data_IF_166955404069
#
_entry.id   IF_166955404069
#
_cell.length_a   1.000
_cell.length_b   1.000
_cell.length_c   1.000
_cell.angle_alpha   90.00
_cell.angle_beta   90.00
_cell.angle_gamma   90.00
#
_symmetry.space_group_name_H-M   'P 1'
#
loop_
_entity.id
_entity.type
_entity.pdbx_description
1 polymer ?
#
# COMPACT_ATOMS: atom_id res chain seq x y z
N UNK A 1 2.35 -17.40 41.95
CA UNK A 1 1.62 -18.41 41.75
C UNK A 1 0.36 -17.28 41.15
N UNK A 2 0.70 -17.50 39.71
CA UNK A 2 -0.12 -16.32 39.15
C UNK A 2 -1.44 -16.89 38.42
N UNK A 3 -2.51 -18.11 38.50
CA UNK A 3 -2.70 -18.45 37.77
C UNK A 3 -4.54 -17.86 38.46
N UNK A 4 -5.04 -16.97 38.98
CA UNK A 4 -6.36 -16.53 39.13
C UNK A 4 -6.57 -15.19 38.16
N UNK A 5 -5.97 -14.48 37.63
CA UNK A 5 -6.61 -13.42 37.41
C UNK A 5 -6.62 -13.13 35.55
N UNK A 6 -6.80 -14.73 34.68
CA UNK A 6 -7.72 -14.81 33.42
C UNK A 6 -8.46 -15.40 33.34
N UNK A 7 -9.44 -14.88 33.03
CA UNK A 7 -11.01 -15.65 32.45
C UNK A 7 -10.39 -17.32 31.73
N UNK A 8 -9.37 -17.46 30.82
CA UNK A 8 -9.30 -18.42 30.50
C UNK A 8 -8.51 -19.59 32.21
N UNK A 9 -7.92 -19.28 32.82
CA UNK A 9 -7.51 -19.85 34.07
C UNK A 9 -8.62 -20.16 34.61
N UNK A 10 -9.54 -19.32 35.15
CA UNK A 10 -10.41 -19.23 35.86
C UNK A 10 -11.47 -20.86 35.15
N UNK A 11 -11.69 -20.21 33.63
CA UNK A 11 -12.73 -21.64 32.99
C UNK A 11 -11.82 -23.12 33.13
N UNK A 12 -10.30 -23.30 32.97
CA UNK A 12 -9.94 -24.25 33.11
C UNK A 12 -9.69 -24.84 34.49
N UNK A 13 -9.50 -24.08 35.52
CA UNK A 13 -9.62 -24.09 36.85
C UNK A 13 -11.47 -24.63 37.46
N UNK A 14 -11.90 -23.92 36.78
CA UNK A 14 -13.97 -24.00 37.44
C UNK A 14 -13.85 -26.10 36.39
N UNK A 15 -13.82 -25.78 34.82
CA UNK A 15 -14.08 -27.58 34.63
C UNK A 15 -13.42 -28.58 34.59
N UNK A 16 -11.97 -28.29 35.43
CA UNK A 16 -11.28 -29.09 36.20
C UNK A 16 -11.56 -29.69 37.55
N UNK A 17 -11.86 -28.89 38.27
CA UNK A 17 -12.54 -28.56 40.05
C UNK A 17 -14.34 -29.20 40.05
N UNK A 18 -14.86 -28.75 38.79
CA UNK A 18 -16.06 -28.52 38.94
C UNK A 18 -16.79 -29.67 39.34
N UNK A 19 -16.22 -30.84 38.15
CA UNK A 19 -17.02 -32.22 38.70
C UNK A 19 -16.81 -33.48 40.42
N UNK A 20 -15.29 -32.90 40.30
CA UNK A 20 -15.03 -33.29 41.47
C UNK A 20 -14.92 -32.26 42.83
N UNK A 21 -15.31 -31.55 42.73
CA UNK A 21 -16.07 -30.57 44.17
C UNK A 21 -17.13 -30.61 44.36
N UNK A 22 -18.26 -30.13 43.26
CA UNK A 22 -19.12 -30.05 43.43
C UNK A 22 -20.40 -31.39 43.28
N UNK A 23 -19.86 -31.74 41.77
CA UNK A 23 -21.25 -32.85 41.46
C UNK A 23 -20.98 -34.45 42.43
N UNK A 24 -19.26 -34.84 42.34
CA UNK A 24 -19.37 -35.55 43.21
C UNK A 24 -19.43 -35.65 45.02
N UNK A 25 -19.47 -34.60 45.37
CA UNK A 25 -19.90 -34.16 46.66
C UNK A 25 -21.57 -34.00 46.77
N UNK A 26 -22.27 -33.47 45.82
CA UNK A 26 -23.81 -33.58 46.10
C UNK A 26 -24.35 -35.15 45.39
N UNK A 27 -23.77 -35.92 44.74
CA UNK A 27 -23.83 -37.10 44.31
C UNK A 27 -23.76 -37.94 45.63
N UNK A 28 -22.54 -37.89 46.30
CA UNK A 28 -22.32 -38.84 47.68
C UNK A 28 -23.35 -38.41 48.64
N UNK A 29 -23.56 -36.68 48.67
CA UNK A 29 -24.73 -36.57 49.83
C UNK A 29 -26.08 -36.80 49.57
N UNK A 30 -26.29 -37.17 48.33
CA UNK A 30 -27.43 -38.16 47.70
C UNK A 30 -27.96 -39.47 48.16
N UNK A 31 -26.25 -40.35 47.99
CA UNK A 31 -26.54 -41.61 48.34
C UNK A 31 -25.89 -42.04 50.12
N UNK A 32 -26.00 -40.83 50.11
CA UNK A 32 -25.57 -40.76 51.79
C UNK A 32 -27.19 -40.48 52.72
N UNK A 33 -27.93 -40.13 52.05
CA UNK A 33 -28.98 -39.43 52.35
C UNK A 33 -30.56 -40.76 52.08
N UNK A 34 -30.30 -41.00 50.70
CA UNK A 34 -31.32 -41.84 49.72
C UNK A 34 -30.08 -43.28 49.54
N UNK A 35 -29.98 -44.27 50.15
CA UNK A 35 -29.41 -45.28 49.64
C UNK A 35 -29.86 -46.09 48.03
N UNK A 36 -30.67 -46.00 48.31
CA UNK A 36 -31.73 -46.40 46.43
C UNK A 36 -31.50 -45.26 45.23
N UNK A 37 -30.79 -44.08 45.31
CA UNK A 37 -30.18 -42.77 44.50
C UNK A 37 -28.94 -43.57 43.34
N UNK A 38 -29.68 -44.06 42.44
CA UNK A 38 -29.25 -45.07 40.96
C UNK A 38 -27.87 -43.59 40.22
N UNK A 39 -26.75 -43.52 40.45
CA UNK A 39 -25.94 -42.35 39.68
C UNK A 39 -26.25 -43.55 38.76
N UNK A 40 -26.22 -43.00 37.55
CA UNK A 40 -26.12 -43.17 36.08
C UNK A 40 -24.34 -43.50 35.47
N UNK A 41 -24.27 -44.35 35.11
CA UNK A 41 -22.73 -44.80 34.60
C UNK A 41 -21.98 -44.23 33.76
N UNK A 42 -21.71 -43.27 33.99
CA UNK A 42 -21.11 -42.46 32.94
C UNK A 42 -19.93 -41.19 33.82
N UNK A 43 -18.47 -42.16 33.81
CA UNK A 43 -17.78 -41.04 34.35
C UNK A 43 -17.03 -41.57 35.88
N UNK A 44 -17.26 -42.89 36.12
CA UNK A 44 -15.95 -42.98 37.15
C UNK A 44 -14.69 -43.52 36.11
N UNK A 45 -13.93 -41.72 36.31
CA UNK A 45 -12.32 -41.38 36.15
C UNK A 45 -11.60 -42.40 37.41
N UNK A 46 -10.56 -43.10 37.82
CA UNK A 46 -10.13 -43.52 38.05
C UNK A 46 -9.03 -42.44 39.05
N UNK A 47 -9.32 -41.72 40.04
CA UNK A 47 -8.89 -40.50 40.94
C UNK A 47 -7.29 -40.92 41.77
N UNK A 48 -7.47 -42.18 41.64
CA UNK A 48 -6.32 -42.84 43.10
C UNK A 48 -5.03 -42.82 42.30
N UNK A 49 -4.71 -42.57 40.62
CA UNK A 49 -3.68 -42.01 40.13
C UNK A 49 -3.16 -41.22 39.43
N UNK A 50 -4.48 -40.13 39.97
CA UNK A 50 -3.49 -38.75 39.63
C UNK A 50 -3.14 -37.68 40.99
N UNK A 51 -3.16 -38.27 41.81
CA UNK A 51 -3.14 -37.66 43.14
C UNK A 51 -2.12 -38.26 43.86
N UNK A 52 -0.92 -37.62 44.34
CA UNK A 52 -0.21 -38.02 45.45
C UNK A 52 -0.22 -37.96 46.73
N UNK A 53 -1.90 -38.58 46.80
CA UNK A 53 -2.08 -38.38 48.51
C UNK A 53 -3.28 -39.50 48.52
N UNK A 54 -3.41 -40.00 48.97
CA UNK A 54 -4.79 -41.31 49.26
C UNK A 54 -5.77 -40.41 50.14
N UNK A 55 -6.84 -40.31 49.04
CA UNK A 55 -8.22 -39.51 49.59
C UNK A 55 -8.75 -39.95 50.88
N UNK A 56 -8.75 -41.39 50.83
CA UNK A 56 -9.39 -42.05 52.20
C UNK A 56 -8.42 -41.23 53.62
N UNK A 57 -7.17 -40.95 53.45
CA UNK A 57 -6.54 -40.31 54.37
C UNK A 57 -7.14 -39.30 54.68
N UNK A 58 -8.10 -38.18 54.27
CA UNK A 58 -8.60 -36.87 54.33
C UNK A 58 -10.09 -37.97 55.36
N UNK A 59 -10.39 -38.75 55.83
CA UNK A 59 -10.93 -39.73 56.65
C UNK A 59 -10.32 -39.24 58.16
N UNK A 60 -9.93 -38.14 58.36
CA UNK A 60 -9.85 -37.99 60.02
C UNK A 60 -10.96 -38.36 60.65
N UNK A 61 -11.06 -39.62 61.64
CA UNK A 61 -12.14 -40.55 61.96
C UNK A 61 -13.45 -39.61 61.56
N UNK A 62 -14.21 -40.27 61.09
CA UNK A 62 -15.43 -40.28 61.26
C UNK A 62 -15.95 -40.57 62.71
N UNK A 63 -16.40 -39.69 63.55
CA UNK A 63 -16.62 -40.01 65.20
C UNK A 63 -18.17 -39.99 64.37
N UNK A 64 -18.69 -41.45 64.57
CA UNK A 64 -19.87 -41.94 64.76
C UNK A 64 -21.31 -40.25 65.05
N UNK A 65 -21.37 -39.13 64.24
CA UNK A 65 -22.77 -38.76 64.88
C UNK A 65 -23.72 -39.56 63.95
N UNK A 66 -24.16 -40.19 65.19
CA UNK A 66 -25.37 -40.71 65.17
C UNK A 66 -26.34 -40.32 64.14
N UNK A 67 -27.25 -40.66 63.28
CA UNK A 67 -27.83 -40.36 61.48
C UNK A 67 -28.93 -39.64 62.56
N UNK A 68 -29.62 -37.73 62.38
CA UNK A 68 -30.36 -37.39 62.28
C UNK A 68 -31.78 -38.31 61.59
N UNK A 69 -32.82 -38.77 61.95
CA UNK A 69 -33.66 -39.07 61.55
C UNK A 69 -34.18 -38.67 59.63
N UNK A 70 -34.50 -39.76 59.10
CA UNK A 70 -34.54 -40.12 57.92
C UNK A 70 -34.68 -39.32 56.78
N UNK A 71 -34.51 -39.17 55.69
CA UNK A 71 -34.50 -37.48 54.52
C UNK A 71 -35.71 -37.38 54.31
N UNK A 72 -36.54 -36.34 54.72
CA UNK A 72 -37.92 -35.81 53.91
C UNK A 72 -37.08 -35.27 52.81
N UNK A 73 -38.37 -35.59 52.47
CA UNK A 73 -38.81 -35.56 50.20
C UNK A 73 -37.71 -34.47 50.14
N UNK A 74 -37.83 -33.38 50.91
CA UNK A 74 -37.96 -31.72 50.78
C UNK A 74 -36.16 -31.44 50.44
N UNK A 75 -35.64 -32.16 50.67
CA UNK A 75 -34.00 -31.83 50.90
C UNK A 75 -33.26 -32.76 49.57
N UNK A 76 -34.12 -33.71 49.43
CA UNK A 76 -33.65 -34.23 47.99
C UNK A 76 -33.74 -33.82 46.69
N UNK A 77 -35.29 -33.45 46.73
CA UNK A 77 -35.77 -32.43 45.50
C UNK A 77 -34.75 -30.45 45.83
N UNK A 78 -35.00 -29.98 46.84
CA UNK A 78 -33.75 -28.86 46.96
C UNK A 78 -32.28 -29.14 46.32
N UNK A 79 -31.44 -30.37 46.60
CA UNK A 79 -30.09 -30.85 46.63
C UNK A 79 -30.45 -31.30 44.65
N UNK A 80 -31.68 -31.67 44.11
CA UNK A 80 -31.62 -31.84 42.89
C UNK A 80 -31.68 -30.41 41.90
N UNK A 81 -32.75 -29.25 42.74
CA UNK A 81 -32.68 -28.44 41.89
C UNK A 81 -30.95 -27.40 41.93
N UNK A 82 -30.36 -27.50 42.97
CA UNK A 82 -29.43 -26.76 42.94
C UNK A 82 -28.07 -27.58 42.20
N UNK A 83 -28.28 -28.76 41.88
CA UNK A 83 -27.87 -29.97 40.62
C UNK A 83 -27.91 -29.24 39.90
N UNK A 84 -28.75 -28.95 39.19
CA UNK A 84 -29.74 -28.81 37.87
C UNK A 84 -28.50 -27.45 37.58
N UNK A 85 -29.08 -26.15 38.46
CA UNK A 85 -28.87 -25.11 38.34
C UNK A 85 -27.06 -24.69 38.37
N UNK A 86 -26.43 -25.26 38.60
CA UNK A 86 -24.82 -25.92 38.79
C UNK A 86 -24.27 -26.17 37.44
N UNK A 87 -24.43 -27.20 36.52
CA UNK A 87 -25.11 -27.74 35.06
C UNK A 87 -24.67 -26.27 33.97
N UNK A 88 -25.28 -24.93 34.43
CA UNK A 88 -25.40 -23.94 33.69
C UNK A 88 -23.77 -23.63 33.35
N UNK A 89 -23.76 -22.88 32.23
CA UNK A 89 -22.73 -22.33 31.99
C UNK A 89 -22.07 -21.34 33.14
N UNK A 90 -21.21 -20.98 33.05
CA UNK A 90 -20.71 -19.94 33.96
C UNK A 90 -21.21 -18.26 34.08
N UNK A 91 -21.46 -18.04 32.86
CA UNK A 91 -21.94 -16.95 32.91
C UNK A 91 -23.22 -16.74 32.90
N UNK A 92 -23.95 -18.14 32.86
CA UNK A 92 -25.58 -17.84 33.33
C UNK A 92 -25.56 -18.18 35.24
N UNK A 93 -24.25 -18.90 35.72
CA UNK A 93 -24.46 -19.37 36.96
C UNK A 93 -24.13 -18.27 37.92
N UNK A 94 -23.07 -17.42 36.94
CA UNK A 94 -23.02 -15.76 38.43
C UNK A 94 -24.26 -15.09 38.06
N UNK A 95 -24.62 -14.89 37.43
CA UNK A 95 -26.43 -14.70 37.32
C UNK A 95 -27.36 -14.94 37.92
N UNK A 96 -27.76 -16.20 37.68
CA UNK A 96 -28.61 -17.42 38.62
C UNK A 96 -28.36 -17.48 40.12
N UNK A 97 -27.07 -17.17 40.51
CA UNK A 97 -26.56 -17.67 42.11
C UNK A 97 -27.54 -17.28 43.55
N UNK A 98 -28.41 -16.24 43.03
CA UNK A 98 -29.83 -16.46 43.99
C UNK A 98 -30.99 -17.23 43.97
N UNK A 99 -30.79 -17.90 43.16
CA UNK A 99 -31.31 -19.53 42.68
C UNK A 99 -31.07 -20.23 43.48
N UNK A 100 -30.01 -20.54 43.59
CA UNK A 100 -28.88 -21.46 44.45
C UNK A 100 -28.81 -21.55 45.88
N UNK A 101 -28.94 -19.79 46.65
CA UNK A 101 -28.76 -19.07 47.58
C UNK A 101 -30.51 -19.61 48.31
N UNK A 102 -31.37 -19.88 47.59
CA UNK A 102 -33.20 -19.72 48.01
C UNK A 102 -33.40 -20.90 48.20
N UNK A 103 -32.36 -22.07 47.07
CA UNK A 103 -32.72 -23.74 47.41
C UNK A 103 -31.89 -24.26 48.91
N UNK A 104 -30.07 -23.43 48.50
CA UNK A 104 -29.75 -24.18 49.73
C UNK A 104 -30.09 -23.34 51.24
N UNK A 105 -30.85 -22.38 51.28
CA UNK A 105 -31.39 -21.81 52.47
C UNK A 105 -32.28 -23.03 53.51
N UNK A 106 -33.31 -23.42 52.89
CA UNK A 106 -33.93 -24.49 53.63
C UNK A 106 -33.65 -25.81 54.46
N UNK A 107 -32.26 -26.13 53.76
CA UNK A 107 -31.52 -27.39 54.19
C UNK A 107 -30.31 -27.08 54.91
N UNK A 108 -30.12 -26.04 54.73
CA UNK A 108 -28.54 -25.57 55.06
C UNK A 108 -27.50 -26.08 56.32
N UNK A 109 -28.64 -26.37 57.45
CA UNK A 109 -28.58 -26.81 58.71
C UNK A 109 -28.53 -28.55 58.37
N UNK A 110 -29.30 -29.11 57.99
CA UNK A 110 -29.13 -30.77 57.35
C UNK A 110 -27.81 -31.16 56.45
N UNK A 111 -27.04 -30.65 55.95
CA UNK A 111 -26.40 -30.57 54.82
C UNK A 111 -24.85 -30.82 56.04
N UNK A 112 -23.81 -31.92 55.70
CA UNK A 112 -22.58 -32.22 56.38
C UNK A 112 -21.63 -30.66 55.72
N UNK A 113 -20.71 -30.45 56.80
CA UNK A 113 -19.96 -29.51 56.93
C UNK A 113 -19.04 -29.07 55.65
N UNK A 114 -19.13 -29.86 55.26
CA UNK A 114 -17.89 -29.86 53.91
C UNK A 114 -18.83 -29.79 52.47
N UNK A 115 -19.80 -30.18 52.23
CA UNK A 115 -20.52 -29.63 51.32
C UNK A 115 -21.28 -28.26 51.45
N UNK A 116 -21.97 -27.91 52.75
CA UNK A 116 -22.23 -26.36 53.04
C UNK A 116 -21.22 -25.64 52.28
N UNK A 117 -20.31 -25.85 53.36
CA UNK A 117 -18.53 -24.93 52.95
C UNK A 117 -19.20 -24.48 51.21
N UNK A 118 -18.70 -25.90 50.51
CA UNK A 118 -18.45 -25.71 48.97
C UNK A 118 -19.59 -24.61 48.22
N UNK A 119 -20.94 -25.34 48.47
CA UNK A 119 -22.41 -24.71 47.98
C UNK A 119 -22.72 -22.98 48.93
N UNK A 120 -21.87 -22.78 49.88
CA UNK A 120 -21.94 -21.66 50.03
C UNK A 120 -20.99 -20.76 49.10
N UNK A 121 -20.03 -21.03 48.91
CA UNK A 121 -19.33 -20.51 48.24
C UNK A 121 -19.51 -19.93 47.11
N UNK A 122 -20.39 -21.41 46.28
CA UNK A 122 -21.39 -21.06 44.91
C UNK A 122 -22.60 -20.11 45.24
N UNK A 123 -23.32 -20.24 46.10
CA UNK A 123 -24.05 -19.14 46.29
C UNK A 123 -23.68 -17.81 46.71
N UNK A 124 -22.50 -17.63 46.88
CA UNK A 124 -21.89 -16.24 46.37
C UNK A 124 -20.99 -15.97 45.20
N UNK A 125 -21.01 -16.36 44.44
CA UNK A 125 -20.55 -15.94 42.71
C UNK A 125 -20.73 -15.06 42.06
N UNK A 126 -22.13 -14.27 43.14
CA UNK A 126 -22.30 -12.99 41.98
C UNK A 126 -22.09 -11.95 42.34
N UNK A 127 -20.74 -12.10 43.17
CA UNK A 127 -19.76 -10.81 43.61
C UNK A 127 -18.46 -11.23 41.98
N UNK A 128 -18.35 -12.26 41.18
CA UNK A 128 -17.76 -11.83 39.70
C UNK A 128 -18.56 -11.75 39.20
N UNK A 129 -19.88 -11.45 38.85
CA UNK A 129 -21.07 -11.41 37.79
C UNK A 129 -20.36 -10.26 36.94
N UNK A 130 -19.79 -9.35 37.01
CA UNK A 130 -19.18 -8.26 36.12
C UNK A 130 -18.03 -8.52 35.55
N UNK A 131 -16.86 -9.38 36.43
CA UNK A 131 -15.31 -9.54 36.05
C UNK A 131 -15.99 -10.39 35.21
N UNK A 132 -17.10 -11.57 35.19
CA UNK A 132 -17.32 -12.82 33.75
C UNK A 132 -17.78 -11.98 33.01
N UNK A 133 -19.11 -11.19 33.23
CA UNK A 133 -19.90 -10.65 32.35
C UNK A 133 -18.91 -9.77 30.73
N UNK A 134 -17.60 -8.82 31.89
CA UNK A 134 -17.04 -8.22 30.83
C UNK A 134 -15.40 -9.17 29.99
N UNK A 135 -15.49 -10.21 31.01
CA UNK A 135 -14.29 -11.33 30.06
C UNK A 135 -15.13 -12.02 29.12
N UNK A 136 -16.19 -12.43 29.66
CA UNK A 136 -16.77 -12.55 27.91
C UNK A 136 -17.21 -11.96 26.72
N UNK A 137 -17.37 -10.71 26.75
CA UNK A 137 -17.36 -9.50 26.24
C UNK A 137 -16.10 -9.57 24.93
N UNK A 138 -14.85 -9.20 25.72
CA UNK A 138 -14.13 -8.95 25.64
C UNK A 138 -13.44 -10.44 24.66
N UNK A 139 -13.87 -11.39 24.98
CA UNK A 139 -13.79 -13.40 24.48
C UNK A 139 -14.19 -12.75 22.89
N UNK A 140 -15.68 -12.31 23.00
CA UNK A 140 -16.43 -12.38 21.77
C UNK A 140 -15.89 -11.24 20.81
N UNK A 141 -15.37 -10.11 21.00
CA UNK A 141 -14.76 -8.95 20.70
C UNK A 141 -13.70 -9.20 19.85
N UNK A 142 -13.04 -10.34 20.32
CA UNK A 142 -11.64 -10.55 20.66
C UNK A 142 -11.27 -11.86 19.38
N UNK A 143 -12.44 -12.57 19.38
CA UNK A 143 -12.89 -14.10 18.35
C UNK A 143 -13.14 -12.94 16.58
N UNK A 144 -13.75 -11.83 16.86
CA UNK A 144 -13.73 -11.16 15.40
C UNK A 144 -12.47 -10.67 14.61
N UNK A 145 -11.86 -10.14 15.60
CA UNK A 145 -10.40 -9.33 15.35
C UNK A 145 -9.57 -10.27 14.06
N UNK A 146 -9.34 -11.27 13.70
CA UNK A 146 -8.80 -12.22 12.66
C UNK A 146 -9.31 -11.44 11.59
N UNK A 147 -9.94 -11.11 11.27
CA UNK A 147 -10.61 -10.39 9.53
C UNK A 147 -10.02 -9.04 9.87
N UNK A 148 -10.29 -8.17 10.73
CA UNK A 148 -9.85 -6.96 10.89
C UNK A 148 -7.90 -6.77 11.22
N UNK A 149 -7.72 -8.37 11.19
CA UNK A 149 -6.19 -8.07 10.98
C UNK A 149 -5.31 -8.57 9.53
N UNK A 150 -6.41 -9.09 9.04
CA UNK A 150 -6.07 -9.55 7.98
C UNK A 150 -6.27 -7.94 7.04
N UNK A 151 -7.26 -7.49 6.71
CA UNK A 151 -7.73 -6.78 5.94
C UNK A 151 -6.68 -5.54 6.25
N UNK A 152 -6.63 -4.78 7.56
CA UNK A 152 -5.35 -3.88 8.10
C UNK A 152 -4.18 -4.90 7.46
N UNK A 153 -3.79 -6.08 7.34
CA UNK A 153 -2.07 -6.53 6.47
C UNK A 153 -2.36 -5.92 5.04
N UNK A 154 -3.64 -6.54 4.41
CA UNK A 154 -3.43 -6.22 2.96
C UNK A 154 -3.64 -4.54 2.27
N UNK A 155 -3.87 -3.76 3.39
CA UNK A 155 -3.83 -2.56 2.85
C UNK A 155 -3.03 -1.70 3.17
N UNK A 156 -2.02 -2.20 4.22
CA UNK A 156 -0.52 -2.10 4.21
C UNK A 156 0.44 -2.56 3.48
N UNK A 157 0.19 -3.73 2.98
CA UNK A 157 1.03 -4.49 1.68
C UNK A 157 0.29 -3.58 0.39
N UNK A 158 -0.51 -3.27 0.35
CA UNK A 158 -1.26 -2.06 -1.11
C UNK A 158 -0.08 -0.77 -0.75
N UNK A 159 -0.60 -0.27 0.64
CA UNK A 159 0.47 1.00 0.89
C UNK A 159 1.46 1.13 0.52
N UNK A 160 2.18 -0.30 1.17
CA UNK A 160 3.91 -0.04 0.67
C UNK A 160 4.14 -0.22 -0.40
N UNK A 161 3.15 -1.29 -1.71
CA UNK A 161 3.31 -1.21 -2.96
C UNK A 161 3.41 0.10 -3.61
N UNK A 162 2.21 1.05 -3.27
CA UNK A 162 1.65 2.23 -3.33
C UNK A 162 3.26 3.09 -3.34
N UNK A 163 4.10 3.25 -1.70
CA UNK A 163 4.70 4.12 -1.55
C UNK A 163 6.11 3.45 -2.54
N UNK A 164 6.40 2.00 -3.02
CA UNK A 164 7.75 1.88 -3.60
C UNK A 164 7.43 2.58 -5.31
N UNK A 165 6.17 2.29 -5.44
CA UNK A 165 5.90 2.80 -6.91
C UNK A 165 6.11 4.19 -7.03
N UNK A 166 5.80 5.19 -5.99
CA UNK A 166 5.82 6.57 -5.86
C UNK A 166 7.62 7.02 -6.01
N UNK A 167 7.89 6.05 -4.86
CA UNK A 167 9.60 6.21 -4.77
C UNK A 167 10.33 6.16 -5.87
N UNK A 168 9.90 5.25 -6.69
CA UNK A 168 10.60 4.87 -8.30
C UNK A 168 10.33 5.81 -9.23
N UNK A 169 11.34 7.11 -8.97
CA UNK A 169 11.47 7.99 -9.78
C UNK A 169 12.32 7.71 -10.97
N UNK A 170 12.40 6.22 -11.89
CA UNK A 170 13.31 6.19 -12.89
C UNK A 170 13.26 6.65 -14.06
N UNK A 171 11.41 7.12 -14.59
CA UNK A 171 11.39 7.72 -15.24
C UNK A 171 11.20 8.82 -15.29
N UNK A 172 10.81 9.98 -14.35
CA UNK A 172 11.34 11.16 -14.06
C UNK A 172 12.82 11.89 -14.30
N UNK A 173 13.72 10.92 -14.02
CA UNK A 173 15.48 10.69 -14.69
C UNK A 173 15.42 10.44 -15.69
N UNK A 174 14.92 9.32 -16.50
CA UNK A 174 14.91 9.27 -17.76
C UNK A 174 14.47 10.62 -18.58
N UNK A 175 12.99 10.84 -18.45
CA UNK A 175 12.89 12.05 -19.01
C UNK A 175 13.64 13.28 -19.02
N UNK A 176 14.15 13.14 -17.55
CA UNK A 176 15.30 14.42 -17.49
C UNK A 176 16.52 14.58 -18.47
N UNK A 177 17.13 13.21 -18.43
CA UNK A 177 17.91 12.94 -19.60
C UNK A 177 17.51 13.16 -20.89
N UNK A 178 16.55 12.92 -21.53
CA UNK A 178 15.61 13.09 -22.70
C UNK A 178 15.89 14.61 -23.04
N UNK A 179 15.17 15.11 -21.88
CA UNK A 179 15.14 16.68 -22.17
C UNK A 179 16.54 17.36 -22.69
N UNK A 180 17.75 16.93 -21.61
CA UNK A 180 18.59 17.43 -21.52
C UNK A 180 19.70 17.30 -23.32
N UNK A 181 19.68 16.04 -23.41
CA UNK A 181 20.16 15.67 -24.94
C UNK A 181 18.86 16.60 -26.10
N UNK A 182 18.11 16.50 -25.98
CA UNK A 182 17.03 17.56 -26.57
C UNK A 182 17.33 19.28 -26.82
N UNK A 183 17.93 19.49 -25.94
CA UNK A 183 18.20 20.72 -25.70
C UNK A 183 19.75 21.01 -26.02
N UNK A 184 20.55 19.99 -25.61
CA UNK A 184 21.90 20.03 -26.43
C UNK A 184 21.96 20.34 -28.17
N UNK A 185 20.96 18.93 -28.62
CA UNK A 185 20.86 19.15 -30.20
C UNK A 185 19.84 20.07 -30.24
N UNK A 186 19.25 21.19 -29.68
CA UNK A 186 18.77 22.38 -29.93
C UNK A 186 19.72 23.31 -30.36
N UNK A 187 20.39 23.75 -29.35
CA UNK A 187 21.49 24.71 -29.39
C UNK A 187 22.87 24.21 -30.51
N UNK A 188 22.97 23.01 -30.78
CA UNK A 188 23.72 22.55 -31.99
C UNK A 188 23.16 23.24 -33.41
N UNK A 189 21.64 23.23 -33.12
CA UNK A 189 20.65 23.56 -34.54
C UNK A 189 20.43 24.91 -34.73
N UNK A 190 20.52 25.82 -33.22
CA UNK A 190 20.65 27.11 -33.20
C UNK A 190 21.99 27.47 -33.98
N UNK A 191 22.92 27.24 -33.35
CA UNK A 191 24.05 27.48 -34.22
C UNK A 191 24.42 27.38 -35.86
N UNK A 192 24.05 26.25 -36.20
CA UNK A 192 23.80 26.06 -37.78
C UNK A 192 23.28 26.93 -38.08
N UNK A 193 21.86 26.93 -37.88
CA UNK A 193 21.33 28.37 -38.34
C UNK A 193 22.56 29.94 -38.15
N UNK A 194 22.69 30.19 -37.30
CA UNK A 194 23.36 31.48 -37.46
C UNK A 194 24.66 31.48 -38.32
N UNK A 195 25.38 30.42 -38.35
CA UNK A 195 26.29 30.20 -39.23
C UNK A 195 25.59 30.27 -40.75
N UNK A 196 24.68 29.70 -41.35
CA UNK A 196 24.10 29.57 -42.80
C UNK A 196 23.64 31.05 -42.84
N UNK A 197 22.92 31.72 -41.66
CA UNK A 197 22.75 32.90 -41.85
C UNK A 197 23.49 33.77 -42.42
N UNK A 198 24.98 34.02 -41.40
CA UNK A 198 25.87 35.01 -42.33
C UNK A 198 26.54 34.25 -43.37
N UNK A 199 26.67 33.17 -43.69
CA UNK A 199 26.97 32.65 -45.15
C UNK A 199 25.96 33.43 -46.11
N UNK A 200 24.09 33.31 -45.87
CA UNK A 200 23.66 33.68 -46.77
C UNK A 200 24.14 35.07 -47.14
N UNK A 201 23.98 35.65 -45.71
CA UNK A 201 24.70 37.46 -45.99
C UNK A 201 25.55 37.71 -47.06
N UNK A 202 26.66 36.74 -46.76
CA UNK A 202 27.97 37.00 -47.81
C UNK A 202 27.53 36.64 -48.94
N UNK A 203 27.24 35.85 -49.19
CA UNK A 203 26.67 35.50 -50.83
C UNK A 203 25.68 36.70 -51.50
N UNK A 204 24.97 36.95 -50.44
CA UNK A 204 23.83 38.13 -51.39
C UNK A 204 24.92 39.50 -51.78
N UNK A 205 26.13 40.06 -50.68
CA UNK A 205 26.67 40.78 -50.80
C UNK A 205 27.53 40.73 -52.15
N UNK A 206 28.02 39.60 -52.17
CA UNK A 206 28.90 38.92 -53.38
C UNK A 206 28.11 39.16 -54.76
N UNK A 207 27.02 38.60 -54.79
CA UNK A 207 26.13 38.63 -56.02
C UNK A 207 25.04 40.34 -56.58
N UNK A 208 24.94 41.40 -55.14
CA UNK A 208 25.20 42.40 -55.63
C UNK A 208 26.26 43.34 -56.01
N UNK A 209 27.35 42.89 -55.30
CA UNK A 209 28.98 43.41 -56.34
C UNK A 209 29.03 42.94 -57.75
N UNK A 210 28.51 41.90 -57.66
CA UNK A 210 28.30 41.24 -59.28
C UNK A 210 27.61 41.77 -60.06
N UNK A 211 26.43 42.17 -59.59
CA UNK A 211 25.76 42.45 -60.13
C UNK A 211 25.74 44.05 -60.81
N UNK A 212 26.41 44.49 -60.00
CA UNK A 212 27.03 46.48 -60.57
C UNK A 212 28.07 46.06 -61.44
N UNK A 213 28.74 45.01 -61.23
CA UNK A 213 30.09 44.76 -61.97
C UNK A 213 29.35 44.65 -63.48
N UNK A 214 28.46 43.54 -63.42
CA UNK A 214 27.43 43.35 -64.85
C UNK A 214 27.77 44.62 -65.29
N UNK A 215 26.59 45.65 -64.79
CA UNK A 215 26.06 46.75 -65.27
C UNK A 215 27.23 47.85 -65.99
N UNK A 216 28.08 47.69 -64.99
CA UNK A 216 29.09 48.80 -65.01
C UNK A 216 29.90 47.95 -66.80
N UNK A 217 30.15 46.58 -66.92
CA UNK A 217 30.91 46.48 -67.95
C UNK A 217 29.68 46.30 -69.12
N UNK A 218 28.35 46.64 -69.25
CA UNK A 218 27.58 46.86 -69.94
C UNK A 218 27.49 48.02 -70.67
N UNK A 219 27.64 49.06 -69.83
CA UNK A 219 27.89 50.63 -69.92
C UNK A 219 29.11 50.85 -70.56
N UNK A 220 30.02 50.08 -70.51
CA UNK A 220 31.74 50.30 -70.97
C UNK A 220 31.25 49.50 -72.46
N UNK A 221 30.71 48.80 -72.57
CA UNK A 221 30.65 47.98 -73.77
C UNK A 221 29.77 48.68 -74.71
N UNK A 222 28.51 49.43 -74.04
CA UNK A 222 27.88 50.54 -74.83
C UNK A 222 28.87 51.71 -75.63
N UNK A 223 29.83 52.41 -74.04
CA UNK A 223 30.28 53.54 -74.42
C UNK A 223 31.38 53.11 -75.75
N UNK A 224 32.20 52.24 -75.43
CA UNK A 224 33.16 51.46 -76.71
C UNK A 224 32.49 51.70 -78.08
N UNK A 225 31.26 50.94 -78.21
CA UNK A 225 30.69 51.17 -78.96
C UNK A 225 29.96 51.84 -80.27
N UNK A 226 29.80 52.36 -79.20
CA UNK A 226 29.81 54.58 -79.70
C UNK A 226 30.77 54.95 -80.53
N UNK A 227 31.98 55.03 -79.55
CA UNK A 227 33.24 55.33 -79.78
C UNK A 227 33.89 54.80 -80.81
N UNK A 228 33.49 53.56 -81.45
CA UNK A 228 33.84 52.40 -82.79
C UNK A 228 33.18 53.45 -83.70
N UNK A 229 31.87 53.45 -83.84
CA UNK A 229 30.89 53.99 -84.54
C UNK A 229 31.45 55.40 -85.14
N UNK A 230 31.46 56.02 -84.38
CA UNK A 230 31.97 57.21 -84.34
C UNK A 230 33.48 57.42 -85.34
N UNK A 231 34.63 56.63 -85.05
CA UNK A 231 35.67 56.47 -85.36
C UNK A 231 35.44 55.46 -86.87
N UNK A 232 34.52 54.58 -87.18
CA UNK A 232 34.65 53.99 -88.95
C UNK A 232 33.90 55.24 -89.58
N UNK A 233 33.28 56.52 -88.56
CA UNK A 233 32.25 57.40 -89.34
C UNK A 233 33.54 58.28 -89.91
N UNK A 234 34.40 58.32 -89.32
CA UNK A 234 35.35 59.58 -89.63
C UNK A 234 36.09 59.04 -90.80
N UNK A 235 36.91 58.22 -90.24
CA UNK A 235 37.56 56.73 -91.65
C UNK A 235 37.01 56.81 -92.47
N UNK A 236 35.61 56.78 -92.55
CA UNK A 236 34.91 56.93 -93.95
C UNK A 236 34.51 58.17 -94.26
N UNK A 237 34.97 59.43 -93.87
CA UNK A 237 34.96 60.36 -94.28
C UNK A 237 36.37 60.84 -94.72
N UNK A 238 37.35 60.67 -93.98
CA UNK A 238 39.01 61.21 -94.81
C UNK A 238 39.37 60.04 -95.98
N UNK A 239 38.18 58.70 -96.24
CA UNK A 239 38.70 57.91 -97.63
C UNK A 239 37.94 58.48 -98.27
N UNK A 240 36.72 59.66 -98.71
CA UNK A 240 36.53 60.41 -99.39
C UNK A 240 36.99 61.55 -100.07
N UNK A 241 38.17 62.02 -98.54
CA UNK A 241 39.01 63.18 -99.43
C UNK A 241 40.53 62.36 -100.27
N UNK A 242 40.57 61.38 -100.00
CA UNK A 242 41.47 60.60 -100.22
C UNK A 242 41.20 60.32 -101.84
N UNK A 243 42.45 61.09 -102.71
CA UNK A 243 42.43 61.35 -103.87
C UNK A 243 43.35 59.82 -104.46
N UNK A 244 43.07 59.03 -105.34
CA UNK A 244 43.49 57.95 -105.28
C UNK A 244 44.36 57.69 -106.79
N UNK A 245 45.60 57.66 -106.65
CA UNK A 245 46.38 58.01 -107.70
C UNK A 245 48.29 57.67 -107.35
N UNK A 246 48.91 57.92 -108.61
CA UNK A 246 50.10 58.17 -108.52
C UNK A 246 50.50 59.15 -109.17
N UNK A 247 51.52 60.62 -108.52
CA UNK A 247 51.50 61.87 -109.02
C UNK A 247 51.99 62.12 -110.33
N UNK A 248 52.34 60.50 -111.20
CA UNK A 248 53.43 60.66 -112.24
C UNK A 248 52.40 60.99 -113.52
N UNK A 249 51.17 60.45 -113.83
CA UNK A 249 50.47 61.12 -114.83
C UNK A 249 50.20 62.60 -115.14
N UNK A 250 49.66 63.17 -113.41
CA UNK A 250 49.65 64.66 -113.60
C UNK A 250 51.05 65.22 -113.46
N UNK A 251 52.00 64.63 -113.29
CA UNK A 251 53.35 65.57 -113.84
C UNK A 251 53.51 65.58 -115.28
N UNK A 252 53.22 64.42 -116.11
CA UNK A 252 53.29 64.42 -117.30
C UNK A 252 52.31 65.19 -117.82
N UNK A 253 51.23 65.13 -117.31
CA UNK A 253 50.56 66.32 -118.04
C UNK A 253 50.66 68.01 -117.99
N UNK A 254 51.51 68.31 -116.42
CA UNK A 254 52.13 69.31 -116.65
C UNK A 254 53.18 69.93 -117.39
N UNK A 255 53.83 68.34 -117.08
CA UNK A 255 55.44 69.19 -118.48
C UNK A 255 54.64 69.16 -119.58
N UNK A 256 53.85 68.74 -120.27
CA UNK A 256 53.83 68.24 -121.26
C UNK A 256 52.98 69.72 -121.65
N UNK A 257 52.54 70.65 -121.05
CA UNK A 257 51.81 72.12 -121.08
C UNK A 257 52.61 73.00 -120.82
N UNK A 258 54.21 72.76 -119.95
CA UNK A 258 55.37 73.72 -120.34
C UNK A 258 56.03 73.66 -121.69
N UNK A 259 55.73 72.36 -121.78
CA UNK A 259 56.66 72.24 -123.16
C UNK A 259 56.32 73.41 -124.43
N UNK A 260 54.40 72.89 -124.37
CA UNK A 260 54.06 73.15 -125.43
C UNK A 260 53.73 74.83 -124.95
N UNK A 261 54.65 76.12 -123.90
CA UNK A 261 54.73 77.52 -124.00
C UNK A 261 55.80 77.39 -124.24
N UNK A 262 56.91 76.77 -124.73
CA UNK A 262 58.14 76.97 -125.49
C UNK A 262 58.47 77.05 -126.58
#
# INVERSE_FOLDING_TARGET
MEFVYTADGFNTWWNFWWPHLFQNAVASALIAIDPEHETTPEETFDVASLLNFDPSTIGESLVTESPPTSPTTDVTLNLEEIAKQLDAPIEKLVIACDGIRTALEPIADMLLSSLKQVLRTTAHLGFLCEDVLAATSRIASRNNQPALKEEITEECTTANQFKADMDDNSEEARLKTSRQALDAKRMKITEEIKRLEEELSWVDTAILANDAGVKMLADNKQKLSTSLKASIAHIRELNKGLIIGSYEPDRQIINSANEAML
#
